data_IF_964288366825
#
_entry.id   IF_964288366825
#
_cell.length_a   1.000
_cell.length_b   1.000
_cell.length_c   1.000
_cell.angle_alpha   90.00
_cell.angle_beta   90.00
_cell.angle_gamma   90.00
#
_symmetry.space_group_name_H-M   'P 1'
#
loop_
_entity.id
_entity.type
_entity.pdbx_description
1 polymer ?
#
# COMPACT_ATOMS: atom_id res chain seq x y z
N UNK A 1 -3.77 4.56 22.50
CA UNK A 1 -2.86 3.78 21.60
C UNK A 1 -1.69 5.19 20.88
N UNK A 2 -0.66 5.35 21.00
CA UNK A 2 -0.10 6.10 20.46
C UNK A 2 0.56 6.17 18.81
N UNK A 3 -0.19 6.50 18.32
CA UNK A 3 -0.23 6.44 16.37
C UNK A 3 0.85 7.09 15.95
N UNK A 4 1.93 7.84 16.80
CA UNK A 4 2.95 8.58 16.96
C UNK A 4 4.55 7.95 16.21
N UNK A 5 4.52 6.64 16.77
CA UNK A 5 5.82 5.26 16.86
C UNK A 5 5.13 4.37 15.97
N UNK A 6 4.04 4.53 14.92
CA UNK A 6 4.21 3.53 13.83
C UNK A 6 5.73 3.35 13.06
N UNK A 7 6.24 2.42 13.27
CA UNK A 7 7.72 1.96 12.97
C UNK A 7 7.56 1.84 11.25
N UNK A 8 8.79 2.44 10.89
CA UNK A 8 8.46 2.72 9.12
C UNK A 8 9.18 1.07 8.84
N UNK A 9 9.09 -0.07 9.94
CA UNK A 9 9.26 -0.96 8.83
C UNK A 9 8.03 -1.96 8.85
N UNK A 10 6.99 -1.67 9.86
CA UNK A 10 5.50 -2.16 10.62
C UNK A 10 4.76 -1.66 9.22
N UNK A 11 4.68 -0.35 8.64
CA UNK A 11 4.15 -0.14 7.80
C UNK A 11 4.50 -0.68 6.45
N UNK A 12 6.17 -0.73 5.90
CA UNK A 12 6.34 -1.50 5.16
C UNK A 12 6.43 -2.47 4.69
N UNK A 13 6.28 -3.41 5.95
CA UNK A 13 5.40 -4.83 5.72
C UNK A 13 4.33 -4.79 5.67
N UNK A 14 3.49 -4.41 6.78
CA UNK A 14 1.50 -4.30 6.13
C UNK A 14 1.42 -4.33 5.05
N UNK A 15 2.05 -3.17 4.07
CA UNK A 15 1.90 -2.63 2.69
C UNK A 15 2.30 -3.79 1.56
N UNK A 16 3.48 -4.50 1.38
CA UNK A 16 3.68 -5.56 0.98
C UNK A 16 3.00 -6.66 1.37
N UNK A 17 2.40 -7.14 2.50
CA UNK A 17 1.32 -8.01 2.42
C UNK A 17 -0.01 -8.02 1.90
N UNK A 18 -0.59 -6.68 2.30
CA UNK A 18 -1.51 -5.93 1.37
C UNK A 18 -1.15 -6.26 -0.29
N UNK A 19 -0.36 -5.90 -0.77
CA UNK A 19 0.48 -6.16 -2.09
C UNK A 19 -0.32 -7.75 -2.67
N UNK A 20 0.41 -8.13 -2.05
CA UNK A 20 0.96 -9.70 -2.12
C UNK A 20 -0.45 -10.24 -2.15
N UNK A 21 -1.62 -9.90 -1.11
CA UNK A 21 -2.80 -10.56 -1.08
C UNK A 21 -3.31 -10.16 -2.01
N UNK A 22 -3.72 -9.31 -2.89
CA UNK A 22 -4.26 -8.94 -3.71
C UNK A 22 -3.62 -9.51 -4.70
N UNK A 23 -2.63 -9.17 -5.23
CA UNK A 23 -1.85 -10.36 -6.33
C UNK A 23 -2.41 -11.47 -6.21
N UNK A 24 -1.97 -12.25 -5.06
CA UNK A 24 -3.08 -13.81 -4.91
C UNK A 24 -4.50 -14.01 -5.42
N UNK A 25 -5.54 -12.28 -4.70
CA UNK A 25 -6.51 -12.72 -5.74
C UNK A 25 -7.20 -12.37 -6.90
N UNK A 26 -5.91 -11.50 -7.40
CA UNK A 26 -6.31 -11.52 -9.21
C UNK A 26 -5.71 -12.92 -9.74
N UNK A 27 -4.77 -13.21 -9.27
CA UNK A 27 -4.41 -15.01 -9.61
C UNK A 27 -5.59 -15.70 -10.01
N UNK A 28 -6.03 -15.97 -8.56
CA UNK A 28 -6.97 -16.73 -8.61
C UNK A 28 -8.20 -16.15 -9.10
N UNK A 29 -8.58 -14.85 -9.59
CA UNK A 29 -10.15 -14.19 -9.93
C UNK A 29 -10.00 -14.85 -11.55
N UNK A 30 -8.79 -14.55 -12.14
CA UNK A 30 -8.19 -15.11 -13.25
C UNK A 30 -8.32 -16.69 -13.62
N UNK A 31 -8.26 -17.46 -12.80
CA UNK A 31 -8.33 -18.65 -13.10
C UNK A 31 -9.82 -19.39 -13.32
N UNK A 32 -10.81 -18.35 -12.96
CA UNK A 32 -12.12 -18.79 -12.95
C UNK A 32 -12.78 -18.29 -13.79
N UNK A 33 -12.17 -17.07 -14.61
CA UNK A 33 -12.41 -16.43 -15.87
C UNK A 33 -13.51 -15.59 -15.34
N UNK A 34 -13.39 -14.69 -14.21
CA UNK A 34 -13.67 -13.62 -13.72
C UNK A 34 -12.87 -12.53 -14.14
N UNK A 35 -12.89 -12.22 -15.17
CA UNK A 35 -12.23 -11.00 -15.75
C UNK A 35 -12.17 -9.82 -14.94
N UNK A 36 -13.65 -9.52 -14.67
CA UNK A 36 -14.38 -7.99 -14.25
C UNK A 36 -13.62 -8.01 -12.89
N UNK A 37 -13.51 -9.18 -12.11
CA UNK A 37 -12.87 -9.14 -10.78
C UNK A 37 -11.56 -9.35 -10.45
N UNK A 38 -11.05 -9.68 -11.66
CA UNK A 38 -9.17 -9.51 -11.62
C UNK A 38 -9.02 -8.03 -11.69
N UNK A 39 -9.84 -7.22 -12.69
CA UNK A 39 -9.38 -5.65 -13.38
C UNK A 39 -9.71 -5.47 -11.54
N UNK A 40 -10.63 -5.29 -11.42
CA UNK A 40 -11.06 -4.91 -9.68
C UNK A 40 -9.41 -5.22 -8.84
N UNK A 41 -9.11 -6.45 -8.63
CA UNK A 41 -7.85 -6.41 -7.43
C UNK A 41 -6.77 -5.37 -8.73
N UNK A 42 -6.45 -5.40 -9.81
CA UNK A 42 -5.55 -4.32 -9.84
C UNK A 42 -5.83 -3.20 -9.70
N UNK A 43 -7.08 -2.51 -9.86
CA UNK A 43 -7.01 -1.72 -9.95
C UNK A 43 -6.64 -1.30 -8.23
N UNK A 44 -7.37 -2.05 -7.18
CA UNK A 44 -7.42 -1.55 -6.38
C UNK A 44 -5.61 -1.81 -5.46
N UNK A 45 -4.59 -2.87 -6.15
CA UNK A 45 -3.58 -3.18 -5.97
C UNK A 45 -3.02 -1.46 -6.29
N UNK A 46 -2.87 -0.98 -7.27
CA UNK A 46 -2.69 0.26 -8.14
C UNK A 46 -3.24 1.23 -7.08
N UNK A 47 -4.13 1.37 -6.24
CA UNK A 47 -5.07 2.42 -5.06
C UNK A 47 -3.87 2.61 -4.31
N UNK A 48 -3.89 0.97 -3.76
CA UNK A 48 -2.33 0.72 -2.70
C UNK A 48 -1.67 1.49 -3.02
N UNK A 49 -0.90 1.01 -3.89
CA UNK A 49 0.62 1.69 -4.51
C UNK A 49 0.55 3.44 -4.45
N UNK A 50 -0.54 4.07 -5.21
CA UNK A 50 -0.85 5.00 -4.78
C UNK A 50 -0.75 5.63 -3.44
N UNK A 51 -1.40 5.28 -2.50
CA UNK A 51 -1.95 5.99 -1.34
C UNK A 51 -0.52 5.91 -0.72
N UNK A 52 0.30 4.58 -0.56
CA UNK A 52 1.45 4.54 -0.19
C UNK A 52 3.03 5.27 -0.29
N UNK A 53 2.70 5.38 -1.98
CA UNK A 53 4.04 6.93 -2.20
C UNK A 53 3.29 7.86 -1.43
N UNK A 54 2.00 8.88 -1.60
CA UNK A 54 1.46 9.92 -1.02
C UNK A 54 2.40 9.85 0.16
N UNK A 55 2.08 9.10 1.19
CA UNK A 55 1.87 8.61 2.32
C UNK A 55 3.99 8.83 2.76
N UNK A 56 4.83 8.47 1.94
CA UNK A 56 6.53 8.14 2.05
C UNK A 56 6.13 9.43 1.70
N UNK A 57 6.20 10.33 0.86
CA UNK A 57 6.14 12.02 0.44
C UNK A 57 5.72 13.10 1.26
N UNK A 58 4.76 12.51 1.98
CA UNK A 58 4.24 13.30 2.90
C UNK A 58 4.94 13.48 4.03
N UNK A 59 5.51 11.92 4.63
CA UNK A 59 6.41 11.59 5.75
C UNK A 59 7.71 12.21 5.55
N UNK A 60 8.46 12.32 4.35
CA UNK A 60 9.76 12.81 3.98
C UNK A 60 9.51 14.57 4.21
N UNK A 61 8.35 14.75 3.07
CA UNK A 61 8.51 16.24 3.64
C UNK A 61 8.18 17.17 4.96
N UNK A 62 7.40 16.25 6.17
CA UNK A 62 7.14 16.36 7.42
C UNK A 62 8.87 16.38 8.13
N UNK A 63 9.44 15.28 8.00
CA UNK A 63 10.97 15.10 8.38
C UNK A 63 11.56 16.09 8.05
N UNK A 64 11.52 16.30 7.02
CA UNK A 64 12.68 17.63 6.40
C UNK A 64 12.22 18.90 6.95
N UNK A 65 11.25 19.16 7.05
CA UNK A 65 10.56 20.46 8.23
C UNK A 65 11.03 20.40 9.41
N UNK A 66 10.87 19.14 9.90
CA UNK A 66 11.18 19.18 11.35
C UNK A 66 12.73 19.33 11.52
N UNK A 67 13.89 18.73 10.89
CA UNK A 67 15.10 18.96 10.54
C UNK A 67 15.49 20.41 10.59
N UNK A 68 14.70 20.90 9.86
CA UNK A 68 14.90 23.04 9.93
C UNK A 68 15.14 23.59 11.10
N UNK A 69 14.47 23.10 12.02
CA UNK A 69 14.14 23.55 13.58
C UNK A 69 14.95 22.93 14.61
#
# INVERSE_FOLDING_TARGET
MDLTTIDKKTVKTAYVATAAILMVGALVSAFYDHDYIALGFIVAASAVILAGSLFMAYRRKVDKVRDVD
#
